data_IF_928908167949
#
_entry.id   IF_928908167949
#
_cell.length_a   1.000
_cell.length_b   1.000
_cell.length_c   1.000
_cell.angle_alpha   90.00
_cell.angle_beta   90.00
_cell.angle_gamma   90.00
#
_symmetry.space_group_name_H-M   'P 1'
#
loop_
_entity.id
_entity.type
_entity.pdbx_description
1 polymer ?
#
# COMPACT_ATOMS: atom_id res chain seq x y z
N UNK A 1 -6.71 11.02 34.72
CA UNK A 1 -6.87 12.27 33.81
C UNK A 1 -5.23 12.44 33.48
N UNK A 2 -5.67 13.02 32.05
CA UNK A 2 -4.43 13.40 31.19
C UNK A 2 -3.80 14.28 31.64
N UNK A 3 -2.58 14.94 32.38
CA UNK A 3 -1.22 15.67 32.83
C UNK A 3 -0.76 16.15 31.50
N UNK A 4 -0.26 15.37 30.28
CA UNK A 4 0.40 16.06 29.52
C UNK A 4 -0.42 16.73 28.20
N UNK A 5 -1.71 16.84 28.20
CA UNK A 5 -2.39 17.00 27.03
C UNK A 5 -3.96 17.47 28.03
N UNK A 6 -4.34 18.23 27.12
CA UNK A 6 -5.71 19.53 27.63
C UNK A 6 -6.79 19.11 26.27
N UNK A 7 -7.81 18.65 26.37
CA UNK A 7 -9.00 18.41 25.89
C UNK A 7 -9.77 19.53 25.43
N UNK A 8 -9.93 19.51 24.08
CA UNK A 8 -11.29 20.76 23.92
C UNK A 8 -12.18 20.86 24.82
N UNK A 9 -13.70 22.04 24.91
CA UNK A 9 -14.09 21.95 25.87
C UNK A 9 -15.46 21.16 25.94
N UNK A 10 -15.73 20.51 24.27
CA UNK A 10 -16.48 20.15 24.15
C UNK A 10 -16.22 18.63 24.20
N UNK A 11 -15.05 17.90 24.46
CA UNK A 11 -14.51 16.45 24.84
C UNK A 11 -14.26 16.38 26.24
N UNK A 12 -15.00 15.06 26.62
CA UNK A 12 -14.95 14.81 27.83
C UNK A 12 -13.51 13.56 27.70
N UNK A 13 -12.77 13.30 28.36
CA UNK A 13 -11.32 12.29 28.40
C UNK A 13 -11.76 11.30 28.44
N UNK A 14 -11.63 9.95 27.67
CA UNK A 14 -12.18 8.67 27.74
C UNK A 14 -12.03 7.78 28.97
N UNK A 15 -12.98 7.29 30.00
CA UNK A 15 -12.51 6.53 30.87
C UNK A 15 -11.64 5.41 30.85
N UNK A 16 -10.66 4.63 31.69
CA UNK A 16 -10.21 3.28 31.55
C UNK A 16 -11.38 2.46 30.85
N UNK A 17 -12.41 1.97 31.26
CA UNK A 17 -13.40 1.25 31.31
C UNK A 17 -13.32 1.03 29.89
N UNK A 18 -13.91 2.45 29.15
CA UNK A 18 -14.17 2.91 27.59
C UNK A 18 -13.03 2.69 27.25
N UNK A 19 -11.93 2.85 27.27
CA UNK A 19 -10.63 2.69 26.60
C UNK A 19 -10.33 1.30 26.58
N UNK A 20 -10.31 0.32 27.28
CA UNK A 20 -10.22 -1.31 27.77
C UNK A 20 -11.13 -1.23 26.31
N UNK A 21 -12.81 -1.08 26.73
CA UNK A 21 -13.73 -1.63 25.29
C UNK A 21 -13.51 -1.48 24.08
N UNK A 22 -12.65 0.01 23.91
CA UNK A 22 -12.07 -0.02 22.30
C UNK A 22 -10.90 -0.86 21.94
N UNK A 23 -10.27 -0.92 22.77
CA UNK A 23 -8.64 -1.65 23.10
C UNK A 23 -9.27 -3.29 22.49
N UNK A 24 -10.11 -3.77 23.15
CA UNK A 24 -10.59 -5.47 23.55
C UNK A 24 -11.33 -5.71 21.80
N UNK A 25 -11.77 -4.46 21.37
CA UNK A 25 -12.82 -4.26 19.74
C UNK A 25 -11.71 -4.07 18.81
N UNK A 26 -10.53 -3.87 19.04
CA UNK A 26 -9.56 -4.01 18.16
C UNK A 26 -8.37 -4.92 18.12
N UNK A 27 -8.65 -5.51 19.51
CA UNK A 27 -7.72 -6.86 19.61
C UNK A 27 -6.35 -6.40 20.26
N UNK A 28 -6.78 -5.20 20.85
CA UNK A 28 -4.90 -4.48 21.09
C UNK A 28 -4.26 -4.93 22.32
N UNK A 29 -3.72 -6.11 22.85
CA UNK A 29 -2.94 -6.71 23.43
C UNK A 29 -2.34 -5.84 24.70
N UNK A 30 -2.01 -5.11 24.30
CA UNK A 30 -1.15 -3.98 25.75
C UNK A 30 -1.27 -2.82 24.98
N UNK A 31 -1.17 -1.57 25.80
CA UNK A 31 -1.73 -0.49 25.89
C UNK A 31 -1.72 0.27 27.45
N UNK A 32 -1.38 1.65 27.19
CA UNK A 32 -1.28 2.95 28.78
C UNK A 32 -2.66 3.88 28.63
N UNK A 33 -3.07 3.37 29.69
CA UNK A 33 -4.57 4.50 29.90
C UNK A 33 -3.99 5.85 29.68
N UNK A 34 -2.87 6.40 29.95
CA UNK A 34 -2.75 7.74 30.12
C UNK A 34 -2.53 8.83 28.79
N UNK A 35 -1.55 7.05 27.98
CA UNK A 35 -1.17 7.44 26.51
C UNK A 35 -2.17 7.44 25.45
N UNK A 36 -3.40 6.56 26.08
CA UNK A 36 -4.87 6.37 24.66
C UNK A 36 -5.43 7.43 25.14
N UNK A 37 -5.67 8.13 26.37
CA UNK A 37 -6.29 9.26 26.98
C UNK A 37 -5.44 10.72 26.10
N UNK A 38 -4.33 10.83 26.12
CA UNK A 38 -3.33 11.71 25.60
C UNK A 38 -4.02 11.75 24.23
N UNK A 39 -3.92 10.66 23.71
CA UNK A 39 -3.89 10.54 21.94
C UNK A 39 -5.60 10.96 21.61
N UNK A 40 -6.75 10.39 22.41
CA UNK A 40 -7.64 10.70 22.46
C UNK A 40 -8.29 12.15 22.26
N UNK A 41 -7.29 12.85 23.38
CA UNK A 41 -7.63 14.16 23.41
C UNK A 41 -7.03 15.13 22.35
N UNK A 42 -5.77 14.80 21.99
CA UNK A 42 -4.99 15.28 20.86
C UNK A 42 -6.36 15.04 19.25
N UNK A 43 -6.44 13.65 18.65
CA UNK A 43 -7.59 13.37 18.37
C UNK A 43 -8.75 14.98 17.97
N UNK A 44 -9.08 14.80 18.97
CA UNK A 44 -10.47 15.64 19.45
C UNK A 44 -10.26 16.79 19.18
N UNK A 45 -8.83 17.96 18.38
CA UNK A 45 -8.66 18.94 18.40
C UNK A 45 -8.29 19.60 20.18
N UNK A 46 -7.80 18.90 20.67
CA UNK A 46 -7.00 19.25 22.23
C UNK A 46 -5.46 19.47 22.15
N UNK A 47 -4.60 20.22 22.56
CA UNK A 47 -3.55 20.53 22.92
C UNK A 47 -2.32 20.11 23.88
N UNK A 48 -1.29 20.12 22.74
CA UNK A 48 -0.24 19.52 23.67
C UNK A 48 0.42 20.39 24.99
N UNK A 49 0.20 20.16 26.12
CA UNK A 49 0.82 21.06 27.08
C UNK A 49 2.78 21.65 26.70
N UNK A 50 2.62 22.25 27.32
CA UNK A 50 4.53 22.79 27.02
C UNK A 50 5.34 22.08 28.62
N UNK A 51 6.53 21.47 27.74
CA UNK A 51 7.23 20.74 29.40
C UNK A 51 7.10 21.71 30.81
N UNK A 52 6.73 23.12 30.54
CA UNK A 52 6.80 23.73 32.24
C UNK A 52 5.68 22.95 32.83
N UNK A 53 4.51 22.88 32.03
CA UNK A 53 3.10 22.96 32.67
C UNK A 53 2.90 21.51 33.40
N UNK A 54 3.32 20.59 33.08
CA UNK A 54 3.44 19.04 33.24
C UNK A 54 4.72 18.32 34.36
N UNK A 55 6.27 19.00 33.58
CA UNK A 55 7.15 18.79 34.35
C UNK A 55 7.18 18.63 35.96
N UNK A 56 6.88 19.55 36.56
CA UNK A 56 6.39 19.48 37.59
C UNK A 56 5.49 18.18 38.47
N UNK A 57 4.97 17.85 37.57
CA UNK A 57 4.04 16.57 38.05
C UNK A 57 4.79 15.11 37.83
N UNK A 58 5.60 15.14 36.70
CA UNK A 58 6.67 14.06 36.33
C UNK A 58 7.47 14.16 37.62
N UNK A 59 8.35 15.43 37.72
CA UNK A 59 9.43 15.55 39.18
C UNK A 59 8.15 15.39 39.96
N UNK A 60 8.72 14.30 40.82
CA UNK A 60 8.41 13.91 41.85
C UNK A 60 8.29 14.86 42.56
N UNK A 61 7.10 15.12 43.29
CA UNK A 61 6.18 16.52 44.37
C UNK A 61 6.88 16.25 45.26
N UNK A 62 8.07 16.58 45.58
CA UNK A 62 8.45 16.72 46.52
C UNK A 62 8.21 17.59 47.55
N UNK A 63 8.07 17.56 48.98
CA UNK A 63 7.04 18.90 50.12
C UNK A 63 5.45 18.78 49.50
N UNK A 64 5.25 17.98 48.92
CA UNK A 64 3.80 17.96 49.59
C UNK A 64 3.72 16.69 50.91
N UNK A 65 3.39 18.15 51.76
CA UNK A 65 2.43 17.47 52.80
C UNK A 65 1.15 16.58 52.82
N UNK A 66 1.62 15.71 53.26
CA UNK A 66 -0.07 14.67 53.18
C UNK A 66 -1.05 15.49 54.27
N UNK A 67 -1.88 15.21 54.06
CA UNK A 67 -3.40 15.98 54.94
C UNK A 67 -2.32 15.71 56.90
N UNK A 68 -1.84 15.41 57.08
CA UNK A 68 -0.98 15.05 58.26
C UNK A 68 0.63 15.58 58.62
N UNK A 69 0.98 16.32 57.71
CA UNK A 69 1.85 17.48 57.43
C UNK A 69 3.06 16.39 56.76
N UNK A 70 3.09 15.17 56.94
CA UNK A 70 4.29 14.32 56.47
C UNK A 70 4.56 14.15 55.30
N UNK A 71 6.23 14.23 55.01
CA UNK A 71 6.48 14.25 53.72
C UNK A 71 6.94 12.85 53.23
N UNK A 72 6.46 12.56 51.88
CA UNK A 72 6.97 11.20 51.50
C UNK A 72 8.10 11.51 50.40
N UNK A 73 9.00 9.78 50.84
CA UNK A 73 10.15 10.03 50.17
C UNK A 73 10.15 8.25 49.44
N UNK A 74 10.95 7.87 49.19
CA UNK A 74 11.49 6.45 48.72
C UNK A 74 12.81 6.46 48.93
N UNK A 75 13.23 4.79 49.34
CA UNK A 75 13.99 4.41 49.73
C UNK A 75 14.82 3.20 48.73
N UNK A 76 15.78 2.52 49.29
CA UNK A 76 16.66 1.56 48.26
C UNK A 76 15.92 0.87 47.98
N UNK A 77 14.56 0.07 48.39
CA UNK A 77 13.42 -0.79 47.98
C UNK A 77 12.38 -0.18 47.10
N UNK A 78 12.78 0.61 47.00
CA UNK A 78 11.34 1.79 46.07
C UNK A 78 10.04 2.09 46.68
N UNK A 79 10.62 1.39 48.14
CA UNK A 79 8.70 1.38 48.92
C UNK A 79 8.82 3.00 49.31
N UNK A 80 7.46 3.00 49.71
CA UNK A 80 7.44 4.89 49.73
C UNK A 80 6.79 4.64 51.00
N UNK A 81 8.08 5.55 51.66
CA UNK A 81 7.80 5.79 53.21
C UNK A 81 7.32 7.23 53.63
N UNK A 82 6.82 7.80 54.75
CA UNK A 82 6.74 8.93 55.36
C UNK A 82 7.79 9.14 56.26
N UNK A 83 7.94 10.62 56.30
CA UNK A 83 8.75 11.17 57.35
C UNK A 83 8.12 12.60 57.90
N UNK A 84 8.17 13.43 58.66
CA UNK A 84 7.69 14.34 59.40
C UNK A 84 9.22 15.38 59.76
N UNK A 85 10.17 14.56 59.26
CA UNK A 85 10.86 15.11 59.02
C UNK A 85 11.56 15.87 57.90
N UNK A 86 11.02 17.13 57.35
CA UNK A 86 11.25 17.88 56.19
C UNK A 86 13.56 17.52 55.54
N UNK A 87 13.91 17.89 56.75
CA UNK A 87 15.30 17.90 56.49
C UNK A 87 15.73 16.22 55.54
N UNK A 88 15.22 15.47 56.42
CA UNK A 88 15.57 13.58 56.30
C UNK A 88 14.74 13.51 55.20
N UNK A 89 13.82 14.29 54.74
CA UNK A 89 12.84 13.65 53.24
C UNK A 89 14.06 14.12 51.84
N UNK A 90 13.76 15.62 52.43
CA UNK A 90 15.47 15.96 51.40
C UNK A 90 16.28 15.25 51.09
N UNK A 91 17.16 14.64 52.10
CA UNK A 91 18.28 14.05 52.27
C UNK A 91 18.14 12.73 51.60
N UNK A 92 17.20 11.95 51.98
CA UNK A 92 17.11 10.59 51.66
C UNK A 92 16.85 10.62 49.65
N UNK A 93 15.72 11.63 49.51
CA UNK A 93 15.40 11.81 48.27
C UNK A 93 17.00 12.34 47.58
N UNK A 94 17.66 13.09 47.65
CA UNK A 94 19.05 13.06 47.32
C UNK A 94 19.92 12.44 47.21
N UNK A 95 19.69 11.38 48.09
CA UNK A 95 20.71 10.06 48.45
C UNK A 95 19.74 8.92 47.23
N UNK A 96 18.86 8.99 46.81
CA UNK A 96 17.62 7.82 46.13
C UNK A 96 17.48 8.55 45.15
N UNK A 97 17.25 9.50 44.65
CA UNK A 97 17.00 10.15 43.40
C UNK A 97 17.78 9.97 42.35
N UNK A 98 17.74 9.30 42.30
CA UNK A 98 19.02 8.35 40.93
C UNK A 98 18.50 9.67 39.50
N UNK A 99 19.48 10.90 39.85
CA UNK A 99 19.00 11.84 38.50
C UNK A 99 19.02 11.43 37.03
N UNK A 100 19.74 10.43 37.05
CA UNK A 100 19.83 9.34 35.56
C UNK A 100 17.85 9.04 35.43
N UNK A 101 17.67 8.50 36.72
CA UNK A 101 16.19 7.50 36.48
C UNK A 101 14.78 8.64 35.99
N UNK A 102 15.41 9.90 37.18
CA UNK A 102 14.36 11.30 36.48
C UNK A 102 14.13 11.93 34.97
N UNK A 103 16.07 12.41 34.93
CA UNK A 103 15.69 12.39 33.38
C UNK A 103 15.52 11.69 32.43
N UNK A 104 15.49 10.51 32.51
CA UNK A 104 15.15 9.63 31.41
C UNK A 104 13.36 9.71 31.45
N UNK A 105 12.88 9.44 32.92
CA UNK A 105 11.16 9.81 33.10
C UNK A 105 11.21 11.02 32.55
N UNK A 106 11.35 12.68 32.40
CA UNK A 106 11.04 13.69 31.49
C UNK A 106 11.25 13.24 30.84
N UNK A 107 12.96 12.98 30.08
CA UNK A 107 13.30 12.65 28.42
C UNK A 107 11.86 11.78 27.68
N UNK A 108 11.55 10.71 28.24
CA UNK A 108 10.47 10.13 27.59
C UNK A 108 9.05 10.74 27.83
N UNK A 109 9.25 11.47 29.02
CA UNK A 109 7.56 11.83 28.46
C UNK A 109 7.74 13.41 27.65
N UNK A 110 8.79 14.26 27.19
CA UNK A 110 9.52 15.14 26.38
C UNK A 110 9.53 14.26 25.08
N UNK A 111 9.46 13.14 24.34
CA UNK A 111 9.59 12.46 23.62
C UNK A 111 7.98 11.76 23.27
N UNK A 112 7.13 11.79 24.11
CA UNK A 112 5.69 11.63 24.29
C UNK A 112 5.00 12.84 23.55
N UNK A 113 5.12 14.01 24.55
CA UNK A 113 4.79 14.89 24.12
C UNK A 113 5.32 15.76 22.54
N UNK A 114 6.41 15.25 21.57
CA UNK A 114 6.97 15.18 20.92
C UNK A 114 5.99 14.77 19.53
N UNK A 115 5.91 13.20 19.60
CA UNK A 115 4.79 12.69 19.24
C UNK A 115 3.96 12.68 19.16
N UNK A 116 3.18 13.31 19.85
CA UNK A 116 1.44 13.86 19.82
C UNK A 116 1.46 15.30 19.10
N UNK A 117 2.44 15.63 19.14
CA UNK A 117 2.22 16.74 18.25
C UNK A 117 2.40 16.98 16.60
N UNK A 118 2.96 15.95 16.40
CA UNK A 118 3.95 15.34 15.23
C UNK A 118 2.41 14.77 14.74
N UNK A 119 1.95 13.49 15.26
CA UNK A 119 0.95 13.01 14.69
C UNK A 119 -0.39 13.63 13.93
N UNK A 120 -0.31 13.35 12.65
CA UNK A 120 -1.06 13.48 12.11
C UNK A 120 -3.04 12.25 12.10
N UNK A 121 -4.14 12.94 12.71
CA UNK A 121 -4.69 12.42 12.97
C UNK A 121 -6.54 12.42 11.76
N UNK A 122 -6.03 13.06 10.90
CA UNK A 122 -6.98 12.93 9.50
C UNK A 122 -7.03 11.83 8.80
N UNK A 123 -6.09 10.96 8.60
CA UNK A 123 -6.74 10.10 7.87
C UNK A 123 -5.98 8.56 9.06
N UNK A 124 -6.44 8.50 10.23
CA UNK A 124 -6.30 7.46 10.71
C UNK A 124 -7.94 7.32 10.71
N UNK A 125 -8.13 5.71 11.04
CA UNK A 125 -9.38 5.11 10.67
C UNK A 125 -10.05 5.29 12.19
N UNK A 126 -11.44 5.91 12.64
CA UNK A 126 -12.29 5.74 13.59
C UNK A 126 -13.44 7.21 13.34
N UNK A 127 -14.41 6.70 14.14
CA UNK A 127 -15.61 7.38 13.89
C UNK A 127 -15.49 8.89 14.99
N UNK A 128 -14.72 7.85 16.34
CA UNK A 128 -14.83 8.78 17.08
C UNK A 128 -13.07 9.11 18.08
N UNK A 129 -12.64 10.47 18.51
CA UNK A 129 -11.53 10.24 18.96
C UNK A 129 -10.94 9.14 19.80
N UNK A 130 -11.32 9.02 20.64
CA UNK A 130 -11.49 7.55 20.80
C UNK A 130 -10.52 5.75 19.92
N UNK A 131 -11.59 5.89 18.58
CA UNK A 131 -11.59 5.17 18.09
C UNK A 131 -10.07 5.81 17.32
N UNK A 132 -9.81 6.37 16.41
CA UNK A 132 -9.15 6.94 16.31
C UNK A 132 -7.73 6.28 17.19
N UNK A 133 -7.49 6.58 18.13
CA UNK A 133 -6.66 6.85 19.41
C UNK A 133 -5.88 5.15 19.09
N UNK A 134 -7.08 4.46 18.99
CA UNK A 134 -7.12 3.03 19.42
C UNK A 134 -6.22 2.61 18.14
N UNK A 135 -7.22 2.49 17.33
CA UNK A 135 -6.39 2.41 15.68
C UNK A 135 -5.05 2.73 15.46
N UNK A 136 -4.77 3.77 16.05
CA UNK A 136 -3.41 4.32 15.41
C UNK A 136 -2.17 3.37 16.45
N UNK A 137 -2.41 3.07 17.75
CA UNK A 137 -1.77 2.43 18.26
C UNK A 137 -1.78 0.41 17.77
N UNK A 138 -2.91 0.17 17.58
CA UNK A 138 -2.64 -1.10 16.76
C UNK A 138 -2.12 -1.38 15.96
N UNK A 139 -1.91 -0.15 14.84
CA UNK A 139 -0.81 -0.07 13.92
C UNK A 139 0.34 0.50 14.21
N UNK A 140 1.15 1.01 15.36
CA UNK A 140 2.32 0.86 15.80
C UNK A 140 2.47 -0.28 16.56
N UNK A 141 1.73 -1.21 17.57
CA UNK A 141 2.05 -2.45 18.05
C UNK A 141 2.33 -3.28 17.33
N UNK A 142 2.37 -3.16 15.83
CA UNK A 142 3.34 -4.32 14.96
C UNK A 142 4.45 -3.95 14.37
N UNK A 143 4.41 -2.60 14.77
CA UNK A 143 6.22 -2.55 14.20
C UNK A 143 6.84 -2.95 15.18
N UNK A 144 8.13 -3.95 14.65
CA UNK A 144 8.79 -4.34 15.07
C UNK A 144 9.83 -3.45 16.19
N UNK A 145 10.14 -3.91 17.84
CA UNK A 145 10.24 -3.14 18.67
C UNK A 145 9.58 -2.70 19.73
N UNK A 146 7.86 -2.60 19.08
CA UNK A 146 6.87 -2.35 20.43
C UNK A 146 6.27 -3.68 21.22
N UNK A 147 7.15 -3.46 22.44
CA UNK A 147 7.38 -3.78 23.34
C UNK A 147 6.36 -2.75 24.35
N UNK A 148 4.52 -2.86 24.44
CA UNK A 148 3.81 -2.56 25.32
C UNK A 148 4.57 -2.84 27.00
N UNK A 149 4.81 -1.51 27.37
CA UNK A 149 4.56 -1.64 28.42
C UNK A 149 3.67 -2.05 29.65
N UNK A 150 4.01 -2.10 30.85
CA UNK A 150 3.36 -2.74 31.94
C UNK A 150 2.13 -1.47 32.09
N UNK A 151 1.25 -1.65 33.27
CA UNK A 151 0.21 -0.83 32.89
C UNK A 151 0.49 0.03 33.78
N UNK A 152 0.67 1.73 33.27
CA UNK A 152 0.91 2.41 33.95
C UNK A 152 2.62 3.60 33.19
N UNK A 153 3.72 2.17 32.95
CA UNK A 153 4.87 2.86 32.37
C UNK A 153 5.23 3.28 30.90
N UNK A 154 5.62 4.21 30.55
CA UNK A 154 5.59 4.98 29.18
C UNK A 154 6.17 3.81 28.30
N UNK A 155 5.94 4.00 27.06
CA UNK A 155 5.83 3.05 26.01
C UNK A 155 7.53 2.83 25.90
N UNK A 156 8.21 2.01 25.50
CA UNK A 156 9.80 1.80 25.23
C UNK A 156 9.71 2.16 24.15
N UNK A 157 9.66 2.49 23.30
CA UNK A 157 9.86 3.58 21.82
C UNK A 157 10.06 4.51 22.24
N UNK A 158 9.55 5.74 23.39
CA UNK A 158 10.04 6.60 24.15
C UNK A 158 11.35 7.06 25.06
N UNK A 159 11.78 5.53 25.06
CA UNK A 159 12.80 6.01 26.05
C UNK A 159 14.15 5.94 25.50
N UNK A 160 14.19 5.36 24.21
CA UNK A 160 15.88 5.05 23.41
C UNK A 160 15.66 6.02 21.94
N UNK A 161 14.60 6.15 21.53
CA UNK A 161 14.52 6.32 20.04
C UNK A 161 13.90 7.74 19.61
N UNK A 162 14.16 8.98 18.51
CA UNK A 162 13.46 9.71 18.30
C UNK A 162 12.07 9.43 17.69
N UNK A 163 11.40 9.98 18.61
CA UNK A 163 9.83 10.02 18.70
C UNK A 163 9.30 10.87 17.77
N UNK A 164 9.80 11.47 17.29
CA UNK A 164 9.05 12.17 15.91
C UNK A 164 9.13 11.65 14.71
N UNK A 165 10.46 10.78 14.21
CA UNK A 165 11.04 9.99 13.28
C UNK A 165 9.66 8.82 13.20
N UNK A 166 9.21 8.36 14.42
CA UNK A 166 8.64 7.48 14.35
C UNK A 166 6.88 8.26 14.30
N UNK A 167 6.48 9.20 14.36
CA UNK A 167 5.28 9.59 13.97
C UNK A 167 5.26 10.30 12.44
N UNK A 168 6.51 10.77 12.13
CA UNK A 168 6.61 11.14 10.35
C UNK A 168 6.45 9.99 9.42
N UNK A 169 7.39 8.65 9.86
CA UNK A 169 6.96 7.69 9.19
C UNK A 169 5.70 6.61 9.30
N UNK A 170 4.73 7.09 10.33
CA UNK A 170 3.55 6.93 10.91
C UNK A 170 2.22 7.84 9.59
N UNK A 171 2.62 8.87 9.71
CA UNK A 171 1.61 9.83 8.98
C UNK A 171 2.06 9.62 7.10
N UNK A 172 3.13 9.43 6.79
CA UNK A 172 3.76 8.89 5.44
C UNK A 172 3.33 7.56 5.24
N UNK A 173 3.23 6.44 5.77
CA UNK A 173 2.11 5.45 5.77
C UNK A 173 0.76 5.92 5.40
N UNK A 174 0.02 6.44 6.49
CA UNK A 174 -1.17 7.09 6.54
C UNK A 174 -1.90 8.04 5.19
N UNK A 175 -0.87 8.37 4.86
CA UNK A 175 -1.02 9.23 3.69
C UNK A 175 -0.65 8.23 2.35
N UNK A 176 -0.27 7.67 2.27
CA UNK A 176 0.47 6.37 1.51
C UNK A 176 -1.13 5.12 1.15
N UNK A 177 -1.53 5.31 2.36
CA UNK A 177 -2.89 4.31 2.35
C UNK A 177 -4.12 5.62 1.72
N UNK A 178 -3.95 6.65 1.95
CA UNK A 178 -5.15 7.65 1.21
C UNK A 178 -5.48 7.67 -0.02
N UNK A 179 -3.88 7.90 -0.41
CA UNK A 179 -3.44 7.92 -2.20
C UNK A 179 -3.42 6.52 -3.04
N UNK A 180 -4.07 5.65 -1.98
CA UNK A 180 -4.43 4.19 -2.79
C UNK A 180 -5.57 4.82 -3.82
N UNK A 181 -4.99 4.16 -5.03
CA UNK A 181 -5.85 4.12 -6.42
C UNK A 181 -7.31 3.05 -5.92
N UNK A 182 -8.68 2.81 -6.74
CA UNK A 182 -9.68 1.83 -6.57
C UNK A 182 -8.75 0.36 -6.94
N UNK A 183 -8.18 0.16 -7.90
CA UNK A 183 -7.37 -0.52 -8.34
C UNK A 183 -6.42 -1.13 -7.39
N UNK A 184 -5.81 -0.50 -6.70
CA UNK A 184 -4.70 -1.04 -5.75
C UNK A 184 -5.77 -1.23 -4.52
N UNK A 185 -6.07 -0.72 -4.41
CA UNK A 185 -7.25 -0.67 -3.42
C UNK A 185 -8.01 -2.60 -3.37
N UNK A 186 -8.59 -2.77 -4.65
CA UNK A 186 -9.21 -4.20 -4.67
C UNK A 186 -8.14 -5.22 -4.86
N UNK A 187 -6.54 -5.16 -5.39
CA UNK A 187 -5.41 -6.07 -4.91
C UNK A 187 -4.97 -6.22 -3.77
N UNK A 188 -4.95 -5.34 -3.10
CA UNK A 188 -4.11 -5.07 -1.56
C UNK A 188 -5.53 -5.90 -0.54
N UNK A 189 -6.87 -5.56 -0.57
CA UNK A 189 -8.00 -6.18 -0.24
C UNK A 189 -8.04 -7.60 -0.53
N UNK A 190 -7.84 -8.01 1.22
CA UNK A 190 -8.44 -9.54 1.15
C UNK A 190 -9.68 -9.87 1.60
N UNK A 191 -10.62 -10.87 0.48
CA UNK A 191 -12.07 -10.61 0.08
C UNK A 191 -12.40 -11.84 1.70
N UNK A 192 -11.41 -11.80 2.69
CA UNK A 192 -12.20 -12.30 4.02
C UNK A 192 -12.95 -11.78 5.08
N UNK A 193 -13.10 -10.04 4.37
CA UNK A 193 -14.42 -9.49 4.61
C UNK A 193 -16.37 -9.93 4.61
N UNK A 194 -16.15 -11.13 5.20
CA UNK A 194 -17.39 -11.61 5.49
C UNK A 194 -18.38 -10.07 5.85
N UNK A 195 -19.10 -9.86 4.98
CA UNK A 195 -20.77 -9.98 5.38
C UNK A 195 -20.97 -8.92 6.38
N UNK A 196 -20.06 -7.90 6.92
CA UNK A 196 -20.14 -6.56 8.04
C UNK A 196 -21.04 -5.33 7.09
N UNK A 197 -22.02 -5.08 6.37
CA UNK A 197 -23.15 -4.44 5.79
C UNK A 197 -23.00 -3.36 6.94
N UNK A 198 -22.05 -2.11 6.07
CA UNK A 198 -22.68 -1.02 6.27
C UNK A 198 -22.35 0.20 7.87
N UNK A 199 -21.23 -0.38 8.55
CA UNK A 199 -21.08 0.06 10.12
C UNK A 199 -19.91 0.59 9.96
N UNK A 200 -19.31 1.74 10.15
CA UNK A 200 -17.73 2.59 10.30
C UNK A 200 -16.60 1.37 10.84
N UNK A 201 -17.49 0.41 11.62
CA UNK A 201 -16.05 -0.97 11.95
C UNK A 201 -15.64 -1.60 11.35
N UNK A 202 -16.03 -1.85 9.74
CA UNK A 202 -15.79 -2.47 9.20
C UNK A 202 -14.51 -2.25 7.96
N UNK A 203 -14.49 -0.91 7.75
CA UNK A 203 -13.86 0.40 7.35
C UNK A 203 -12.39 0.65 8.55
N UNK A 204 -12.80 0.45 9.49
CA UNK A 204 -11.83 0.62 10.46
C UNK A 204 -10.71 -0.73 10.99
N UNK A 205 -11.21 -1.58 10.39
CA UNK A 205 -10.25 -2.80 10.81
C UNK A 205 -9.47 -3.10 9.23
N UNK A 206 -10.16 -2.64 8.27
CA UNK A 206 -9.45 -2.67 6.72
C UNK A 206 -8.32 -2.15 6.82
N UNK A 207 -8.88 -0.65 6.86
CA UNK A 207 -7.38 0.44 7.13
C UNK A 207 -6.61 -0.32 7.90
N UNK A 208 -6.57 -0.67 9.05
CA UNK A 208 -5.83 -0.72 9.86
C UNK A 208 -4.77 -2.04 9.65
N UNK A 209 -5.60 -2.95 9.09
CA UNK A 209 -5.18 -4.42 8.74
C UNK A 209 -4.06 -3.99 7.13
N UNK A 210 -4.85 -3.41 6.29
CA UNK A 210 -3.53 -2.56 5.29
C UNK A 210 -2.82 -2.10 5.48
N UNK A 211 -2.40 -0.94 6.94
CA UNK A 211 -1.37 -0.68 7.09
C UNK A 211 -0.28 -1.40 7.88
N UNK A 212 -0.94 -2.52 8.12
CA UNK A 212 0.25 -3.73 8.80
C UNK A 212 0.63 -4.52 7.65
N UNK A 213 -0.01 -4.84 6.82
CA UNK A 213 0.68 -5.13 5.62
C UNK A 213 1.54 -4.31 4.99
N UNK A 214 1.79 -3.08 4.58
CA UNK A 214 2.19 -2.03 4.66
C UNK A 214 4.08 -1.84 5.33
N UNK A 215 3.55 -1.88 6.57
CA UNK A 215 4.41 -1.97 7.72
C UNK A 215 5.33 -3.26 7.66
N UNK A 216 4.55 -4.37 7.72
CA UNK A 216 5.37 -5.39 6.71
C UNK A 216 6.60 -5.59 5.22
N UNK A 217 6.37 -4.56 4.70
CA UNK A 217 6.94 -4.46 3.38
C UNK A 217 6.04 -4.49 1.91
N UNK A 218 5.16 -4.31 2.13
CA UNK A 218 3.94 -4.07 0.63
C UNK A 218 4.20 -2.91 0.17
N UNK A 219 4.49 -1.69 1.06
CA UNK A 219 4.98 -0.54 0.63
C UNK A 219 5.67 -0.33 -0.51
N UNK A 220 6.83 -1.17 -0.62
CA UNK A 220 7.43 -1.41 -1.85
C UNK A 220 7.20 -1.90 -2.75
N UNK A 221 5.56 -2.50 -2.95
CA UNK A 221 4.84 -3.22 -3.90
C UNK A 221 4.41 -1.57 -4.88
N UNK A 222 3.97 -0.72 -4.08
CA UNK A 222 3.13 0.70 -4.78
C UNK A 222 4.32 1.76 -4.87
N UNK A 223 5.82 1.28 -4.11
CA UNK A 223 6.55 2.60 -4.49
C UNK A 223 7.16 1.86 -6.44
N UNK A 224 7.01 0.49 -6.37
CA UNK A 224 7.75 0.08 -7.53
C UNK A 224 6.81 0.52 -8.88
N UNK A 225 5.48 0.01 -8.42
CA UNK A 225 4.22 -0.34 -9.20
C UNK A 225 3.75 1.47 -9.39
N UNK A 226 3.80 2.02 -9.14
CA UNK A 226 3.69 3.57 -9.30
C UNK A 226 5.07 4.15 -9.71
N UNK A 227 6.35 3.87 -9.66
CA UNK A 227 7.45 4.00 -10.62
C UNK A 227 6.84 3.44 -12.01
N UNK A 228 6.28 2.12 -12.12
CA UNK A 228 5.81 1.47 -13.64
C UNK A 228 5.16 2.50 -14.30
N UNK A 229 4.15 2.75 -13.41
CA UNK A 229 3.05 3.35 -14.08
C UNK A 229 3.61 4.39 -15.08
N UNK A 230 4.91 5.31 -14.52
CA UNK A 230 5.41 6.49 -15.22
C UNK A 230 5.86 6.02 -16.32
N UNK A 231 5.96 4.93 -16.68
CA UNK A 231 6.92 4.30 -17.91
C UNK A 231 6.15 4.28 -19.25
N UNK A 232 5.87 5.32 -20.08
CA UNK A 232 4.81 4.84 -20.59
C UNK A 232 4.58 3.76 -21.76
N UNK A 233 5.68 2.99 -22.13
CA UNK A 233 6.11 1.74 -22.61
C UNK A 233 5.58 0.21 -21.85
N UNK A 234 5.23 0.71 -20.70
CA UNK A 234 4.49 -0.24 -19.76
C UNK A 234 2.95 0.03 -19.25
N UNK A 235 2.29 0.78 -20.24
CA UNK A 235 0.97 0.76 -20.48
C UNK A 235 0.30 0.20 -21.25
N UNK A 236 -0.86 -0.91 -20.82
CA UNK A 236 -1.19 -1.50 -21.42
C UNK A 236 -2.73 -1.03 -21.68
N UNK A 237 -3.10 -1.84 -22.97
CA UNK A 237 -4.49 -1.48 -23.30
C UNK A 237 -5.42 -1.96 -24.70
N UNK A 238 -6.58 -2.23 -24.48
CA UNK A 238 -7.04 -3.29 -25.34
C UNK A 238 -7.25 -2.64 -26.64
N UNK A 239 -7.31 -3.81 -27.81
CA UNK A 239 -7.60 -3.46 -29.00
C UNK A 239 -8.77 -3.82 -29.16
N UNK A 240 -9.32 -2.44 -29.85
CA UNK A 240 -11.12 -2.28 -30.19
C UNK A 240 -10.76 -2.29 -31.66
N UNK A 241 -11.41 -3.64 -32.01
CA UNK A 241 -11.78 -3.70 -33.96
C UNK A 241 -12.86 -3.25 -33.87
N UNK A 242 -13.36 -2.52 -34.85
CA UNK A 242 -14.59 -2.45 -35.25
C UNK A 242 -15.22 -2.71 -36.81
N UNK A 243 -15.81 -3.70 -36.41
CA UNK A 243 -16.39 -4.33 -37.61
C UNK A 243 -17.99 -3.26 -38.13
N UNK A 244 -18.29 -3.32 -39.23
CA UNK A 244 -19.56 -3.08 -39.94
C UNK A 244 -20.66 -4.27 -39.91
N UNK A 245 -21.50 -4.39 -38.80
CA UNK A 245 -22.31 -5.13 -38.71
C UNK A 245 -24.09 -4.68 -38.37
N UNK A 246 -24.92 -5.06 -39.73
CA UNK A 246 -25.99 -4.41 -39.45
C UNK A 246 -27.15 -4.92 -38.19
N UNK A 247 -26.64 -6.32 -37.52
CA UNK A 247 -27.00 -6.20 -36.11
C UNK A 247 -25.95 -5.41 -34.99
N UNK A 248 -25.13 -4.99 -35.65
CA UNK A 248 -24.55 -4.25 -34.06
C UNK A 248 -25.39 -3.39 -33.61
N UNK A 249 -24.75 -3.25 -32.04
CA UNK A 249 -25.59 -2.52 -31.28
C UNK A 249 -24.61 -1.17 -31.37
N UNK A 250 -23.49 -0.74 -31.42
CA UNK A 250 -22.75 0.28 -31.09
C UNK A 250 -23.26 1.35 -32.49
N UNK A 251 -23.43 2.30 -32.63
CA UNK A 251 -23.52 3.43 -34.04
C UNK A 251 -22.43 4.25 -34.42
N UNK A 252 -21.63 4.16 -35.53
CA UNK A 252 -21.02 5.15 -35.96
C UNK A 252 -21.59 6.05 -36.81
N UNK A 253 -20.76 7.13 -36.35
CA UNK A 253 -21.26 7.99 -38.07
C UNK A 253 -19.80 8.04 -39.06
N UNK A 254 -19.76 7.76 -40.37
CA UNK A 254 -19.27 8.19 -41.04
C UNK A 254 -19.71 8.89 -42.41
N UNK A 255 -19.01 9.94 -43.37
CA UNK A 255 -19.18 9.76 -44.65
C UNK A 255 -19.81 8.75 -45.34
N UNK A 256 -20.65 9.37 -46.23
CA UNK A 256 -21.20 8.34 -47.54
C UNK A 256 -20.62 8.23 -48.40
N UNK A 257 -20.81 6.91 -48.90
CA UNK A 257 -19.36 6.39 -49.94
C UNK A 257 -20.21 6.05 -51.06
N UNK A 258 -21.75 5.52 -51.22
CA UNK A 258 -22.45 5.58 -52.23
C UNK A 258 -24.04 5.92 -51.88
N UNK A 259 -24.51 6.22 -52.88
CA UNK A 259 -26.20 6.91 -53.26
C UNK A 259 -26.87 5.38 -52.29
N UNK A 260 -26.74 4.03 -52.44
CA UNK A 260 -27.01 2.99 -52.10
C UNK A 260 -27.59 3.59 -50.13
N UNK A 261 -26.40 3.82 -49.67
CA UNK A 261 -26.79 4.64 -48.43
C UNK A 261 -27.52 5.19 -47.48
N UNK A 262 -28.07 5.92 -48.50
CA UNK A 262 -29.11 7.32 -48.43
C UNK A 262 -29.83 6.85 -47.06
N UNK A 263 -30.64 5.57 -47.28
CA UNK A 263 -31.56 5.21 -46.50
C UNK A 263 -31.04 5.35 -45.01
N UNK A 264 -29.79 5.23 -44.68
CA UNK A 264 -28.86 5.11 -43.81
C UNK A 264 -28.54 6.65 -43.07
N UNK A 265 -28.72 7.88 -43.99
CA UNK A 265 -28.79 9.06 -43.47
C UNK A 265 -29.61 9.83 -41.94
N UNK A 266 -29.00 10.13 -41.54
CA UNK A 266 -29.48 10.89 -39.90
C UNK A 266 -30.73 11.71 -40.43
N UNK A 267 -31.93 11.96 -39.30
CA UNK A 267 -32.88 12.68 -39.56
C UNK A 267 -32.80 14.47 -39.76
N UNK A 268 -31.43 14.66 -39.61
CA UNK A 268 -30.84 16.16 -39.34
C UNK A 268 -30.28 16.13 -41.11
N UNK A 269 -29.75 15.45 -41.89
CA UNK A 269 -29.14 15.24 -43.33
C UNK A 269 -30.69 15.33 -43.83
N UNK A 270 -31.49 14.19 -43.75
CA UNK A 270 -32.92 14.56 -44.25
C UNK A 270 -33.38 16.31 -43.87
N UNK A 271 -33.30 16.51 -43.08
CA UNK A 271 -34.42 18.03 -42.76
C UNK A 271 -33.55 18.77 -43.59
N UNK A 272 -32.48 18.97 -44.38
CA UNK A 272 -32.06 19.75 -45.86
C UNK A 272 -32.27 20.13 -46.95
N UNK A 273 -32.52 21.18 -47.14
CA UNK A 273 -33.11 21.35 -48.78
C UNK A 273 -32.49 20.27 -50.14
N UNK A 274 -33.52 19.86 -50.50
CA UNK A 274 -33.10 18.27 -51.70
C UNK A 274 -31.33 18.70 -52.55
N UNK A 275 -31.88 20.42 -52.58
CA UNK A 275 -30.28 20.41 -53.46
C UNK A 275 -29.20 20.46 -52.68
N UNK A 276 -29.33 21.11 -51.19
CA UNK A 276 -28.13 21.05 -50.72
C UNK A 276 -27.70 19.37 -50.19
N UNK A 277 -28.25 18.97 -49.77
CA UNK A 277 -28.91 17.34 -49.52
C UNK A 277 -28.24 16.57 -50.36
N UNK A 278 -28.52 16.69 -51.57
CA UNK A 278 -27.84 15.74 -52.96
C UNK A 278 -26.75 16.18 -52.78
N UNK A 279 -26.26 17.43 -52.86
CA UNK A 279 -24.89 18.17 -53.27
C UNK A 279 -23.98 17.22 -51.89
N UNK A 280 -24.41 17.49 -50.74
CA UNK A 280 -23.38 16.66 -49.70
C UNK A 280 -23.20 15.34 -49.96
N UNK A 281 -24.16 14.96 -50.67
CA UNK A 281 -24.05 13.04 -50.48
C UNK A 281 -23.41 12.78 -51.73
N UNK A 282 -23.19 14.13 -52.59
CA UNK A 282 -22.47 13.53 -54.12
C UNK A 282 -20.98 14.04 -53.64
N UNK A 283 -20.68 14.83 -52.52
CA UNK A 283 -19.48 15.40 -52.62
C UNK A 283 -19.07 14.52 -50.85
N UNK A 284 -19.97 13.48 -50.75
CA UNK A 284 -19.15 12.37 -49.50
C UNK A 284 -18.97 13.16 -48.62
N UNK A 285 -19.78 14.94 -48.23
CA UNK A 285 -20.02 15.22 -46.94
C UNK A 285 -21.05 14.64 -46.08
N UNK A 286 -22.06 14.36 -46.85
CA UNK A 286 -23.08 13.84 -45.58
C UNK A 286 -22.38 11.92 -44.99
N UNK A 287 -23.10 12.03 -43.44
CA UNK A 287 -23.02 11.45 -42.85
C UNK A 287 -23.69 10.39 -42.54
N UNK A 288 -23.48 9.38 -42.65
CA UNK A 288 -24.33 7.71 -42.79
C UNK A 288 -24.57 7.23 -41.43
N UNK A 289 -25.40 6.68 -40.52
CA UNK A 289 -25.59 5.95 -39.47
C UNK A 289 -24.88 4.38 -39.81
N UNK A 290 -23.86 3.68 -39.12
CA UNK A 290 -23.18 2.82 -39.71
C UNK A 290 -23.61 1.69 -38.07
N UNK A 291 -24.36 0.71 -38.36
CA UNK A 291 -24.25 -0.03 -37.25
C UNK A 291 -23.07 -1.04 -37.22
N UNK A 292 -22.16 -1.26 -36.18
CA UNK A 292 -20.82 -1.98 -35.94
C UNK A 292 -21.00 -2.63 -34.58
N UNK A 293 -20.67 -4.15 -35.22
CA UNK A 293 -19.81 -4.91 -33.63
C UNK A 293 -18.52 -4.36 -33.13
N UNK A 294 -18.38 -4.15 -32.31
CA UNK A 294 -17.17 -3.94 -31.64
C UNK A 294 -16.15 -5.35 -30.61
N UNK A 295 -15.24 -5.41 -31.31
CA UNK A 295 -14.39 -6.76 -30.80
C UNK A 295 -13.45 -6.27 -30.10
N UNK A 296 -13.36 -6.63 -29.00
CA UNK A 296 -12.17 -5.83 -28.16
C UNK A 296 -11.30 -7.16 -27.75
N UNK A 297 -9.93 -7.01 -28.18
CA UNK A 297 -9.13 -7.60 -27.72
C UNK A 297 -8.01 -7.49 -26.67
N UNK A 298 -7.78 -8.07 -25.47
CA UNK A 298 -6.98 -7.90 -24.29
C UNK A 298 -5.28 -8.13 -24.44
N UNK A 299 -4.62 -7.61 -23.93
CA UNK A 299 -3.71 -7.73 -24.19
C UNK A 299 -2.86 -9.01 -23.64
N UNK A 300 -1.91 -9.77 -23.84
CA UNK A 300 -1.47 -11.16 -23.71
C UNK A 300 -0.19 -10.65 -22.65
N UNK A 301 -0.03 -10.68 -21.68
CA UNK A 301 1.18 -10.30 -20.64
C UNK A 301 1.67 -11.89 -20.06
N UNK A 302 2.51 -11.77 -20.28
CA UNK A 302 3.60 -13.13 -19.96
C UNK A 302 4.42 -12.81 -18.70
N UNK A 303 4.98 -13.17 -17.32
CA UNK A 303 5.58 -13.28 -16.44
C UNK A 303 6.17 -13.99 -16.28
N UNK A 304 7.77 -14.44 -16.14
CA UNK A 304 8.50 -14.79 -15.44
C UNK A 304 8.75 -13.98 -14.40
N UNK A 305 9.23 -14.58 -12.94
CA UNK A 305 9.80 -14.91 -11.72
C UNK A 305 10.94 -15.62 -11.06
N UNK A 306 11.74 -14.87 -11.06
CA UNK A 306 13.13 -15.64 -10.70
C UNK A 306 12.83 -16.28 -8.95
N UNK A 307 12.71 -17.36 -8.93
CA UNK A 307 12.41 -18.03 -7.43
C UNK A 307 13.98 -18.54 -6.92
N UNK A 308 14.96 -18.32 -7.50
CA UNK A 308 16.37 -18.66 -7.38
C UNK A 308 16.23 -18.38 -5.41
N UNK A 309 16.86 -18.96 -4.49
CA UNK A 309 17.45 -18.76 -3.17
C UNK A 309 18.14 -17.53 -2.60
N UNK A 310 18.23 -16.83 -3.92
CA UNK A 310 18.86 -15.16 -3.75
C UNK A 310 17.66 -14.10 -3.52
N UNK A 311 16.91 -14.58 -3.97
CA UNK A 311 15.16 -13.47 -3.93
C UNK A 311 14.27 -13.49 -2.94
N UNK A 312 15.05 -14.46 -1.85
CA UNK A 312 14.64 -14.46 -0.70
C UNK A 312 14.99 -13.59 0.04
N UNK A 313 16.70 -13.13 0.02
CA UNK A 313 16.72 -12.18 0.65
C UNK A 313 16.34 -10.44 0.25
N UNK A 314 16.11 -10.18 1.62
CA UNK A 314 16.31 -8.48 1.61
C UNK A 314 14.41 -7.46 0.60
N UNK A 315 14.83 -6.99 -0.04
CA UNK A 315 13.66 -6.44 -0.26
C UNK A 315 13.35 -6.92 -1.89
N UNK A 316 13.72 -7.91 -2.32
CA UNK A 316 13.91 -8.30 -3.99
C UNK A 316 12.90 -8.93 -3.94
N UNK A 317 12.22 -9.78 -2.79
CA UNK A 317 10.99 -10.43 -3.03
C UNK A 317 9.91 -9.42 -3.17
N UNK A 318 9.20 -8.41 -2.09
CA UNK A 318 9.13 -7.56 -2.36
C UNK A 318 8.86 -6.23 -3.64
N UNK A 319 10.20 -5.89 -4.30
CA UNK A 319 10.42 -4.91 -5.59
C UNK A 319 9.58 -5.92 -6.87
N UNK A 320 10.28 -7.79 -6.90
CA UNK A 320 9.21 -8.08 -7.68
C UNK A 320 7.62 -8.42 -7.26
N UNK A 321 7.57 -8.87 -6.18
CA UNK A 321 5.89 -8.36 -5.70
C UNK A 321 5.38 -7.17 -6.97
N UNK A 322 5.96 -6.27 -6.33
CA UNK A 322 5.85 -5.18 -7.42
C UNK A 322 5.49 -4.66 -8.59
N UNK A 323 5.94 -5.19 -9.13
CA UNK A 323 6.51 -5.43 -10.47
C UNK A 323 5.38 -6.31 -11.05
N UNK A 324 4.69 -6.97 -10.49
CA UNK A 324 3.85 -8.34 -10.71
C UNK A 324 2.32 -7.61 -10.40
N UNK A 325 2.30 -6.72 -8.96
CA UNK A 325 1.13 -6.15 -8.49
C UNK A 325 0.65 -4.87 -9.94
N UNK A 326 1.86 -4.15 -10.53
CA UNK A 326 1.37 -3.36 -11.56
C UNK A 326 0.72 -3.96 -12.80
N UNK A 327 1.25 -5.12 -12.87
CA UNK A 327 1.02 -5.99 -14.31
C UNK A 327 -0.16 -6.73 -13.93
N UNK A 328 -0.78 -6.93 -12.89
CA UNK A 328 -2.30 -7.04 -12.29
C UNK A 328 -3.10 -6.05 -12.11
N UNK A 329 -2.77 -4.93 -12.00
CA UNK A 329 -3.72 -3.80 -12.25
C UNK A 329 -4.15 -3.65 -13.29
N UNK A 330 -3.65 -3.86 -14.36
CA UNK A 330 -3.87 -4.26 -15.99
C UNK A 330 -5.13 -4.94 -16.40
N UNK A 331 -4.83 -6.55 -15.34
CA UNK A 331 -6.00 -7.11 -15.43
C UNK A 331 -7.76 -6.77 -14.56
N UNK A 332 -7.05 -6.06 -13.66
CA UNK A 332 -8.21 -5.66 -12.78
C UNK A 332 -9.25 -4.60 -13.84
N UNK A 333 -8.36 -3.90 -14.49
CA UNK A 333 -9.14 -3.01 -15.41
C UNK A 333 -9.57 -3.58 -16.57
N UNK A 334 -8.73 -4.48 -17.13
CA UNK A 334 -9.81 -5.83 -18.03
C UNK A 334 -8.74 -5.50 -19.25
N UNK A 335 -7.67 -4.93 -19.14
CA UNK A 335 -7.49 -4.29 -20.68
C UNK A 335 -6.23 -5.74 -20.47
N UNK A 336 -5.79 -6.41 -19.83
CA UNK A 336 -4.70 -7.69 -20.13
C UNK A 336 -5.33 -8.86 -19.59
N UNK A 337 -4.87 -10.05 -20.10
CA UNK A 337 -4.59 -11.08 -19.75
C UNK A 337 -3.09 -11.17 -19.09
N UNK A 338 -3.14 -12.16 -17.86
CA UNK A 338 -1.93 -12.47 -17.49
C UNK A 338 -1.33 -13.95 -17.17
N UNK A 339 -0.51 -14.22 -17.47
CA UNK A 339 0.35 -15.90 -17.38
C UNK A 339 1.73 -15.40 -16.89
N UNK A 340 1.61 -16.25 -15.16
CA UNK A 340 2.97 -16.29 -14.73
C UNK A 340 3.73 -17.66 -14.26
N UNK A 341 4.96 -17.65 -14.36
CA UNK A 341 5.79 -18.49 -13.94
C UNK A 341 6.51 -18.26 -13.34
N UNK A 342 7.05 -19.09 -12.26
CA UNK A 342 8.43 -18.87 -11.40
C UNK A 342 9.27 -19.94 -12.28
N UNK A 343 10.45 -19.08 -12.11
CA UNK A 343 11.81 -20.10 -12.27
C UNK A 343 12.80 -20.12 -11.96
N UNK A 344 14.08 -21.30 -12.11
CA UNK A 344 15.12 -21.00 -11.65
C UNK A 344 16.23 -21.90 -12.92
N UNK A 345 16.38 -22.81 -12.65
CA UNK A 345 16.73 -23.55 -13.71
C UNK A 345 15.73 -24.08 -14.91
N UNK A 346 15.07 -24.24 -14.46
CA UNK A 346 13.45 -24.79 -15.24
C UNK A 346 12.30 -23.79 -14.84
N UNK A 347 11.23 -23.98 -15.76
CA UNK A 347 9.81 -23.12 -15.33
C UNK A 347 9.22 -24.34 -14.69
N UNK A 348 8.53 -23.39 -13.26
CA UNK A 348 7.29 -23.99 -12.64
C UNK A 348 5.85 -24.25 -13.40
N UNK A 349 4.80 -24.34 -12.43
CA UNK A 349 3.60 -24.27 -12.91
C UNK A 349 3.24 -23.02 -13.61
N UNK A 350 2.66 -22.99 -14.40
CA UNK A 350 1.78 -21.65 -15.12
C UNK A 350 0.46 -20.94 -14.23
N UNK A 351 0.32 -19.92 -13.62
CA UNK A 351 -0.62 -19.62 -13.34
C UNK A 351 -1.68 -18.58 -14.40
N UNK A 352 -2.35 -18.44 -14.67
CA UNK A 352 -3.14 -17.63 -15.18
C UNK A 352 -4.19 -16.87 -14.61
N UNK A 353 -4.35 -15.49 -14.82
CA UNK A 353 -5.47 -14.16 -13.73
C UNK A 353 -6.09 -13.76 -15.23
N UNK A 354 -7.01 -13.71 -15.68
CA UNK A 354 -8.04 -13.38 -16.55
C UNK A 354 -9.14 -12.31 -15.65
N UNK A 355 -9.46 -12.38 -14.74
CA UNK A 355 -10.35 -11.54 -13.96
C UNK A 355 -9.59 -11.47 -12.53
N UNK A 356 -10.78 -9.73 -12.21
CA UNK A 356 -9.79 -9.46 -10.73
C UNK A 356 -9.77 -10.42 -9.27
N UNK A 357 -10.74 -11.64 -9.71
CA UNK A 357 -10.87 -12.71 -8.50
C UNK A 357 -9.15 -13.34 -8.39
N UNK A 358 -9.19 -14.07 -9.68
CA UNK A 358 -7.82 -14.29 -10.44
C UNK A 358 -6.50 -13.76 -10.13
N UNK A 359 -6.64 -12.30 -10.73
CA UNK A 359 -5.59 -11.42 -10.65
C UNK A 359 -5.21 -11.42 -8.50
N UNK A 360 -6.53 -11.27 -7.98
CA UNK A 360 -6.06 -11.14 -6.36
C UNK A 360 -5.55 -12.51 -5.40
N UNK A 361 -6.10 -13.59 -6.01
CA UNK A 361 -5.81 -14.94 -6.04
C UNK A 361 -4.17 -15.52 -6.24
N UNK A 362 -3.68 -14.65 -7.32
CA UNK A 362 -2.70 -15.07 -8.13
C UNK A 362 -2.18 -14.14 -6.63
N UNK A 363 -2.08 -13.17 -6.65
CA UNK A 363 -1.05 -11.89 -5.73
C UNK A 363 -1.11 -12.72 -4.47
N UNK A 364 -1.79 -13.44 -3.75
CA UNK A 364 -1.91 -13.73 -2.62
C UNK A 364 -1.33 -15.53 -2.70
N UNK A 365 -1.19 -15.95 -3.34
CA UNK A 365 0.00 -17.39 -4.13
C UNK A 365 1.02 -16.35 -3.96
N UNK A 366 1.43 -15.44 -4.80
CA UNK A 366 3.29 -14.83 -4.74
C UNK A 366 3.34 -14.95 -3.44
N UNK A 367 2.81 -14.29 -2.27
CA UNK A 367 3.31 -14.04 -1.04
C UNK A 367 3.16 -15.28 -0.12
N UNK A 368 2.85 -17.06 -0.47
CA UNK A 368 2.93 -17.40 0.38
C UNK A 368 4.02 -18.90 -0.02
N UNK A 369 4.12 -18.48 -1.66
CA UNK A 369 5.16 -19.18 -2.28
C UNK A 369 6.95 -19.31 -1.24
N UNK A 370 7.19 -20.14 -1.15
CA UNK A 370 8.97 -20.56 -0.65
C UNK A 370 9.89 -19.96 -1.85
N UNK A 371 10.84 -19.25 -1.88
CA UNK A 371 11.90 -19.05 -2.82
C UNK A 371 13.19 -19.89 -2.31
N UNK A 372 13.12 -21.23 -2.81
CA UNK A 372 14.11 -22.17 -2.50
C UNK A 372 14.66 -22.76 -3.57
N UNK A 373 14.78 -22.06 -4.91
CA UNK A 373 15.40 -22.62 -5.65
C UNK A 373 16.86 -22.43 -6.19
N UNK A 374 17.27 -23.48 -6.92
CA UNK A 374 19.26 -23.30 -7.49
C UNK A 374 19.69 -22.49 -7.80
N UNK A 375 20.12 -22.92 -9.07
CA UNK A 375 20.79 -21.74 -10.51
C UNK A 375 19.77 -21.31 -11.11
N UNK A 376 20.11 -20.13 -12.17
CA UNK A 376 19.50 -19.32 -12.84
C UNK A 376 20.03 -20.23 -14.14
N UNK A 377 18.41 -20.21 -15.19
CA UNK A 377 19.10 -20.55 -16.34
C UNK A 377 17.70 -19.49 -16.90
N UNK A 378 17.68 -17.87 -17.44
CA UNK A 378 16.63 -17.21 -17.78
C UNK A 378 16.53 -17.38 -19.49
N UNK A 379 18.06 -17.95 -20.21
CA UNK A 379 17.89 -17.85 -21.80
C UNK A 379 16.68 -19.37 -22.05
N UNK A 380 17.53 -20.05 -21.37
CA UNK A 380 16.55 -21.49 -21.73
C UNK A 380 14.90 -20.97 -21.06
N UNK A 381 15.10 -20.83 -20.11
CA UNK A 381 12.96 -20.54 -19.58
C UNK A 381 12.13 -19.36 -20.60
N UNK A 382 13.60 -18.47 -21.28
CA UNK A 382 12.61 -17.44 -22.16
C UNK A 382 12.36 -18.42 -23.13
N UNK A 383 13.28 -18.77 -23.75
CA UNK A 383 12.57 -19.92 -24.88
C UNK A 383 11.63 -20.32 -25.15
N UNK A 384 11.89 -21.57 -24.09
CA UNK A 384 10.35 -22.13 -23.60
C UNK A 384 8.98 -21.52 -23.10
N UNK A 385 9.34 -20.17 -22.82
CA UNK A 385 8.08 -19.18 -22.51
C UNK A 385 8.04 -18.50 -23.83
N UNK A 386 8.79 -18.05 -24.68
CA UNK A 386 8.26 -17.49 -26.34
C UNK A 386 7.77 -19.05 -27.18
N UNK A 387 7.97 -19.96 -27.38
CA UNK A 387 7.28 -21.31 -27.95
C UNK A 387 5.67 -21.10 -26.85
N UNK A 388 5.44 -21.08 -25.56
CA UNK A 388 4.06 -21.35 -24.98
C UNK A 388 3.57 -19.88 -25.26
N UNK A 389 3.94 -18.64 -25.66
CA UNK A 389 3.42 -17.63 -26.00
C UNK A 389 2.92 -17.54 -27.35
N UNK A 390 3.60 -18.27 -28.23
CA UNK A 390 3.61 -18.39 -29.85
C UNK A 390 2.13 -19.75 -29.74
N UNK A 391 2.18 -20.52 -28.72
CA UNK A 391 1.04 -21.26 -28.40
C UNK A 391 -0.34 -20.25 -28.36
N UNK A 392 -0.61 -19.69 -27.04
CA UNK A 392 -1.45 -18.59 -27.35
C UNK A 392 -2.13 -17.64 -27.95
N UNK A 393 -1.05 -17.30 -28.79
CA UNK A 393 -1.20 -15.84 -29.94
C UNK A 393 -2.00 -16.97 -30.90
N UNK A 394 -2.10 -18.23 -31.12
CA UNK A 394 -2.20 -18.86 -32.54
C UNK A 394 -3.84 -19.34 -32.01
N UNK A 395 -4.43 -19.09 -30.97
CA UNK A 395 -6.11 -18.68 -30.25
C UNK A 395 -6.69 -17.90 -30.89
N UNK A 396 -5.60 -16.80 -30.94
CA UNK A 396 -6.33 -15.74 -31.62
C UNK A 396 -6.81 -14.35 -30.89
N UNK A 397 -7.22 -15.12 -29.56
CA UNK A 397 -8.45 -14.41 -28.73
C UNK A 397 -7.21 -12.85 -28.05
N UNK A 398 -5.83 -13.12 -27.77
CA UNK A 398 -5.13 -12.07 -27.47
C UNK A 398 -4.29 -11.43 -28.26
N UNK A 399 -4.28 -10.08 -27.69
CA UNK A 399 -3.16 -9.10 -28.83
C UNK A 399 -1.66 -8.48 -28.19
N UNK A 400 -0.67 -8.57 -28.82
CA UNK A 400 0.86 -7.86 -28.32
C UNK A 400 1.10 -8.48 -27.16
N UNK A 401 1.78 -9.58 -27.57
CA UNK A 401 2.62 -10.10 -26.24
C UNK A 401 3.41 -9.34 -26.18
N UNK A 402 3.76 -9.39 -24.70
CA UNK A 402 4.84 -9.00 -23.61
C UNK A 402 5.42 -10.07 -22.43
N UNK A 403 6.54 -10.26 -22.69
CA UNK A 403 6.99 -11.15 -21.73
C UNK A 403 7.78 -9.94 -20.37
N UNK A 404 7.58 -10.37 -19.37
CA UNK A 404 7.69 -9.59 -18.61
C UNK A 404 9.26 -10.57 -17.73
N UNK A 405 10.31 -10.17 -17.56
CA UNK A 405 10.93 -11.19 -16.68
C UNK A 405 11.73 -10.20 -15.64
N UNK A 406 11.41 -10.91 -14.52
CA UNK A 406 12.38 -10.17 -13.05
C UNK A 406 13.39 -11.39 -12.75
N UNK A 407 14.02 -10.75 -12.38
CA UNK A 407 15.80 -11.64 -11.37
C UNK A 407 16.39 -10.92 -10.62
N UNK A 408 17.00 -11.47 -10.03
CA UNK A 408 18.33 -11.03 -9.45
C UNK A 408 19.45 -10.17 -10.32
N UNK A 409 19.24 -11.01 -11.63
CA UNK A 409 20.69 -10.91 -12.48
C UNK A 409 21.96 -11.58 -12.50
N UNK A 410 21.76 -13.14 -11.83
CA UNK A 410 22.78 -13.50 -11.47
C UNK A 410 23.40 -14.61 -12.68
N UNK A 411 22.53 -14.59 -13.96
CA UNK A 411 22.47 -14.78 -15.01
C UNK A 411 23.03 -14.26 -16.53
N UNK A 412 23.74 -14.80 -17.53
CA UNK A 412 23.91 -14.72 -18.80
C UNK A 412 22.57 -14.93 -19.89
N UNK A 413 22.53 -14.07 -20.56
CA UNK A 413 21.53 -14.19 -21.70
C UNK A 413 21.86 -13.98 -22.70
N UNK A 414 23.48 -13.90 -23.16
CA UNK A 414 24.05 -13.99 -24.44
C UNK A 414 23.57 -15.24 -25.66
N UNK A 415 22.70 -15.90 -25.21
CA UNK A 415 22.51 -17.03 -26.36
C UNK A 415 20.99 -16.19 -26.66
N UNK A 416 20.29 -15.17 -26.28
CA UNK A 416 19.06 -14.77 -26.59
C UNK A 416 19.54 -13.75 -27.89
N UNK A 417 18.57 -13.37 -28.29
CA UNK A 417 19.10 -12.54 -29.63
C UNK A 417 17.44 -11.62 -29.63
N UNK A 418 17.33 -10.42 -30.67
CA UNK A 418 16.58 -10.07 -30.79
C UNK A 418 15.44 -10.55 -31.65
N UNK A 419 15.61 -11.21 -32.47
CA UNK A 419 15.40 -11.98 -33.48
C UNK A 419 14.21 -13.27 -32.70
N UNK A 420 14.88 -13.63 -31.78
CA UNK A 420 14.31 -14.92 -31.05
C UNK A 420 12.85 -14.29 -30.43
N UNK A 421 12.76 -13.14 -30.24
CA UNK A 421 11.05 -12.81 -29.92
C UNK A 421 10.11 -12.17 -30.62
N UNK A 422 10.59 -11.97 -32.20
CA UNK A 422 9.34 -11.63 -32.88
C UNK A 422 8.52 -10.40 -32.71
N UNK A 423 7.42 -10.85 -32.63
CA UNK A 423 6.77 -9.48 -32.25
C UNK A 423 6.49 -9.17 -30.83
N UNK A 424 7.15 -10.15 -30.11
CA UNK A 424 7.02 -9.84 -28.47
C UNK A 424 7.57 -8.79 -28.16
N UNK A 425 7.19 -8.21 -27.19
CA UNK A 425 8.17 -7.22 -26.45
C UNK A 425 8.52 -7.46 -25.27
N UNK A 426 10.58 -7.42 -25.12
CA UNK A 426 10.65 -8.03 -23.83
C UNK A 426 10.58 -6.91 -22.49
N UNK A 427 10.13 -7.33 -21.51
CA UNK A 427 10.57 -6.34 -20.65
C UNK A 427 11.25 -7.12 -19.17
N UNK A 428 12.68 -7.00 -18.65
CA UNK A 428 13.28 -6.95 -17.49
C UNK A 428 13.39 -6.19 -17.04
N UNK A 429 13.51 -6.25 -15.45
CA UNK A 429 13.87 -5.43 -14.37
C UNK A 429 14.61 -6.86 -13.80
N UNK A 430 15.87 -6.09 -13.48
CA UNK A 430 16.61 -6.98 -12.65
C UNK A 430 16.88 -6.30 -11.16
N UNK A 431 16.36 -7.08 -9.95
CA UNK A 431 16.37 -6.40 -8.72
C UNK A 431 17.74 -6.39 -8.08
N UNK A 432 18.33 -5.40 -7.02
CA UNK A 432 19.01 -4.53 -7.24
C UNK A 432 20.63 -4.96 -7.32
N UNK A 433 20.56 -6.01 -8.45
CA UNK A 433 22.19 -5.79 -9.20
C UNK A 433 22.03 -5.38 -10.59
N UNK A 434 23.05 -5.48 -11.36
CA UNK A 434 23.35 -5.12 -12.68
C UNK A 434 23.56 -5.71 -13.63
N UNK A 435 22.83 -6.39 -14.56
CA UNK A 435 22.81 -7.10 -15.72
C UNK A 435 22.45 -6.50 -16.98
N UNK A 436 23.74 -6.02 -17.76
CA UNK A 436 23.29 -4.91 -18.83
C UNK A 436 22.93 -5.21 -20.09
N UNK A 437 23.38 -6.86 -20.29
CA UNK A 437 22.78 -7.61 -21.19
C UNK A 437 21.57 -7.73 -21.71
N UNK A 438 21.05 -8.11 -20.19
CA UNK A 438 19.76 -8.60 -20.21
C UNK A 438 18.77 -7.46 -20.33
N UNK A 439 19.43 -5.75 -19.94
CA UNK A 439 18.71 -4.61 -19.75
C UNK A 439 18.88 -4.26 -21.49
N UNK A 440 19.76 -4.51 -21.89
CA UNK A 440 20.31 -4.25 -23.30
C UNK A 440 18.74 -4.73 -24.54
N UNK A 441 19.16 -6.14 -24.31
CA UNK A 441 17.55 -6.76 -24.86
C UNK A 441 16.49 -6.48 -24.89
N UNK A 442 16.08 -6.24 -23.33
CA UNK A 442 15.14 -5.96 -23.04
C UNK A 442 15.22 -4.49 -23.99
N UNK A 443 15.21 -3.70 -24.07
CA UNK A 443 15.67 -2.67 -24.98
C UNK A 443 15.45 -2.57 -26.17
N UNK A 444 16.13 -3.32 -26.65
CA UNK A 444 16.54 -3.79 -27.93
C UNK A 444 14.78 -4.25 -28.99
N UNK A 445 14.33 -5.24 -28.12
CA UNK A 445 13.03 -5.73 -28.55
C UNK A 445 11.77 -4.66 -28.27
N UNK A 446 12.44 -2.93 -28.15
CA UNK A 446 11.55 -1.97 -27.80
C UNK A 446 10.89 -2.25 -26.31
N UNK A 447 10.91 -2.94 -25.80
CA UNK A 447 10.25 -3.00 -24.15
C UNK A 447 10.95 -2.01 -23.19
N UNK A 448 11.28 -2.75 -22.06
CA UNK A 448 12.15 -1.66 -21.10
C UNK A 448 12.81 -2.87 -20.28
N UNK A 449 14.14 -1.73 -19.77
CA UNK A 449 15.07 -3.07 -19.08
C UNK A 449 15.26 -1.62 -18.10
N UNK A 450 15.21 -1.92 -16.41
CA UNK A 450 15.68 -1.44 -15.25
C UNK A 450 16.44 -2.33 -14.74
N UNK A 451 17.77 -1.84 -14.84
CA UNK A 451 18.96 -2.36 -13.51
C UNK A 451 18.65 -1.76 -12.12
N UNK A 452 19.25 -2.45 -10.87
CA UNK A 452 18.85 -2.16 -9.61
C UNK A 452 17.54 -1.47 -9.38
N UNK A 453 16.69 -1.83 -9.51
CA UNK A 453 14.84 -1.52 -9.68
C UNK A 453 15.15 -1.89 -7.57
#
# INVERSE_FOLDING_TARGET
MTFRTKPPIHYISPTPTEIRGAAEAVKLKKWSPDFVADLANVAAGGEVLPSHQWRHLVEPTAGKRDRDGDYFYRDETRDGHYTRDAEKALAMRQKYSNPKILNMAVQTHENVCRFLRTVDFTGVPGDSPLQKAVSLLKIMSERDGWRGGAEGDPLPIFAEGDAQDEAETLNDLLDDIESLDDLETQLLEEDDAEKGAGSGHGRMQKTVRLAQEMLSGKEIWLQVSRHLDKLARMRTAKRVKVFPDIEGEDVRHRPIESFSEMHRLPQTEWALPRSLRNYRIATRAAHVRERVKREEKQQLLYMMIDCSGSMDSGQRIYKAGGVLFNRLKAVVAGDAQIFVRFFDSRLFEEHHADTPAAAKGLMQRFQKQNFSGGGTNIAKCARETLARIDEIQKEGSLTRPELVIVTDGEDNVSSLKQEDFGQTRMHAFVVERSNAELVQLARSTGGVGIEKL
#
